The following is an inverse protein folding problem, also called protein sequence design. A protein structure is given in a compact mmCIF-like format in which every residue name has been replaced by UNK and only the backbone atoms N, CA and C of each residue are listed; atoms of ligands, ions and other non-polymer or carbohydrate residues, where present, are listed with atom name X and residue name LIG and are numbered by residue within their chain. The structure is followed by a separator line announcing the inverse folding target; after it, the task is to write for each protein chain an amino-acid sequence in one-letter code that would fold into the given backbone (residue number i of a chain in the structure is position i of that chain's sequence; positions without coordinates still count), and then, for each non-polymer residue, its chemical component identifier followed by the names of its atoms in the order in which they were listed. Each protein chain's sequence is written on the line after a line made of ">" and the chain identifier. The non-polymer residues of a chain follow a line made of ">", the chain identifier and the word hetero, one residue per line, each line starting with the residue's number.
data_IF_241804360116
#
_entry.id   IF_241804360116
#
_cell.length_a   1.000
_cell.length_b   1.000
_cell.length_c   1.000
_cell.angle_alpha   90.00
_cell.angle_beta   90.00
_cell.angle_gamma   90.00
#
_symmetry.space_group_name_H-M   'P 1'
#
loop_
_entity.id
_entity.type
_entity.pdbx_description
1 polymer ?
#
# COMPACT_ATOMS: atom_id res chain seq x y z
N UNK A 1 14.74 4.61 -37.07
CA UNK A 1 13.50 4.58 -35.70
C UNK A 1 14.24 4.47 -34.98
N UNK A 2 14.50 6.05 -33.90
CA UNK A 2 15.29 6.37 -32.74
C UNK A 2 14.18 5.63 -31.53
N UNK A 3 15.34 5.28 -30.60
CA UNK A 3 14.54 4.44 -29.37
C UNK A 3 13.81 5.52 -28.58
N UNK A 4 12.56 5.06 -28.57
CA UNK A 4 11.86 6.08 -27.26
C UNK A 4 11.95 6.03 -26.05
N UNK A 5 12.93 7.37 -26.03
CA UNK A 5 13.07 7.81 -24.23
C UNK A 5 12.16 7.33 -23.08
N UNK A 6 12.69 6.36 -22.21
CA UNK A 6 11.59 6.37 -21.73
C UNK A 6 10.77 7.25 -20.62
N UNK A 7 9.54 7.60 -21.24
CA UNK A 7 8.72 8.65 -20.46
C UNK A 7 8.58 8.88 -19.34
N UNK A 8 10.06 9.90 -18.76
CA UNK A 8 10.09 10.19 -17.27
C UNK A 8 8.78 10.69 -16.81
N UNK A 9 7.63 10.60 -15.70
CA UNK A 9 6.88 11.33 -15.01
C UNK A 9 6.56 11.04 -13.76
N UNK A 10 6.46 10.23 -12.79
CA UNK A 10 6.21 9.71 -11.80
C UNK A 10 7.67 8.71 -10.78
N UNK A 11 8.92 8.54 -11.41
CA UNK A 11 10.13 8.19 -10.40
C UNK A 11 10.43 9.30 -9.42
N UNK A 12 10.33 10.85 -10.15
CA UNK A 12 10.38 12.19 -9.81
C UNK A 12 9.91 12.20 -8.23
N UNK A 13 8.35 11.11 -7.93
CA UNK A 13 7.70 11.74 -6.65
C UNK A 13 8.19 10.73 -5.71
N UNK A 14 9.04 9.60 -5.96
CA UNK A 14 9.00 8.23 -5.41
C UNK A 14 9.97 8.98 -4.18
N UNK A 15 11.34 9.61 -4.06
CA UNK A 15 11.91 9.95 -3.50
C UNK A 15 11.38 11.10 -1.98
N UNK A 16 10.10 11.85 -2.45
CA UNK A 16 9.13 12.19 -1.55
C UNK A 16 8.55 11.54 -0.78
N UNK A 17 7.70 10.27 -1.56
CA UNK A 17 6.99 9.77 -0.95
C UNK A 17 7.96 8.43 0.21
N UNK A 18 9.01 8.36 -0.41
CA UNK A 18 10.04 7.89 0.89
C UNK A 18 10.80 8.31 2.12
N UNK A 19 10.74 9.97 1.62
CA UNK A 19 11.47 10.70 2.61
C UNK A 19 10.19 10.76 3.59
N UNK A 20 8.65 11.11 3.17
CA UNK A 20 7.45 11.02 3.78
C UNK A 20 7.75 10.12 5.05
N UNK A 21 7.58 9.14 4.52
CA UNK A 21 7.51 7.59 5.92
C UNK A 21 8.67 7.70 6.38
N UNK A 22 10.05 8.39 6.31
CA UNK A 22 11.29 8.07 6.68
C UNK A 22 10.79 9.05 7.90
N UNK A 23 10.27 10.55 7.30
CA UNK A 23 9.96 11.38 8.28
C UNK A 23 9.09 11.17 9.88
N UNK A 24 7.93 10.52 9.40
CA UNK A 24 6.64 9.88 9.99
C UNK A 24 7.46 9.10 10.94
N UNK A 25 8.60 7.75 10.15
CA UNK A 25 9.10 7.06 11.10
C UNK A 25 9.80 7.51 12.50
N UNK A 26 10.69 8.66 12.37
CA UNK A 26 11.39 9.19 12.78
C UNK A 26 11.30 10.48 13.94
N UNK A 27 9.76 10.94 13.72
CA UNK A 27 9.10 11.94 14.23
C UNK A 27 7.36 11.79 14.57
N UNK A 28 6.94 10.91 14.19
CA UNK A 28 5.87 10.32 14.99
C UNK A 28 5.61 8.86 15.93
N UNK A 29 6.90 8.12 15.61
CA UNK A 29 6.70 6.72 15.81
C UNK A 29 7.28 7.00 17.33
N UNK A 30 8.90 7.18 17.43
CA UNK A 30 8.92 6.85 18.81
C UNK A 30 8.32 8.04 20.24
N UNK A 31 7.65 9.22 20.09
CA UNK A 31 7.18 9.22 21.41
C UNK A 31 5.69 8.83 21.00
N UNK A 32 5.06 8.05 20.07
CA UNK A 32 4.02 7.87 19.66
C UNK A 32 3.39 6.88 20.79
N UNK A 33 2.15 6.40 20.72
CA UNK A 33 1.34 5.62 21.71
C UNK A 33 1.86 4.24 21.37
N UNK A 34 2.08 3.51 22.45
CA UNK A 34 2.13 2.09 22.32
C UNK A 34 1.07 1.30 21.34
N UNK A 35 -0.20 1.88 21.00
CA UNK A 35 -1.07 1.33 20.16
C UNK A 35 -1.31 2.60 19.35
N UNK A 36 -1.03 2.10 17.76
CA UNK A 36 -1.11 2.73 16.86
C UNK A 36 -2.84 3.25 16.57
N UNK A 37 -3.15 5.17 16.98
CA UNK A 37 -4.45 5.42 16.54
C UNK A 37 -4.78 4.59 15.43
N UNK A 38 -6.37 4.72 15.43
CA UNK A 38 -7.14 4.14 13.91
C UNK A 38 -7.05 5.04 12.39
N UNK A 39 -6.58 6.25 12.85
CA UNK A 39 -5.93 7.41 11.73
C UNK A 39 -4.91 6.82 11.33
N UNK A 40 -3.80 6.13 11.94
CA UNK A 40 -2.77 6.02 11.54
C UNK A 40 -2.56 4.45 10.71
N UNK A 41 -3.48 4.02 11.32
CA UNK A 41 -3.44 2.50 10.76
C UNK A 41 -4.09 2.79 9.36
N UNK A 42 -5.03 3.77 9.28
CA UNK A 42 -6.09 4.09 7.88
C UNK A 42 -4.65 4.67 7.11
N UNK A 43 -3.61 5.04 7.43
CA UNK A 43 -2.70 5.87 6.67
C UNK A 43 -1.79 5.18 6.24
N UNK A 44 -1.67 3.93 7.19
CA UNK A 44 -0.61 2.48 6.81
C UNK A 44 -1.53 1.71 5.93
N UNK A 45 -2.59 1.74 6.20
CA UNK A 45 -3.30 0.83 4.95
C UNK A 45 -3.11 1.31 3.70
N UNK A 46 -3.52 2.56 3.57
CA UNK A 46 -3.51 3.27 1.95
C UNK A 46 -2.23 3.44 1.45
N UNK A 47 -1.07 3.69 2.47
CA UNK A 47 0.10 3.33 1.56
C UNK A 47 0.47 1.68 0.97
N UNK A 48 0.00 0.83 2.13
CA UNK A 48 0.27 -0.66 1.58
C UNK A 48 -0.81 -0.77 0.26
N UNK A 49 -1.92 -0.74 -0.03
CA UNK A 49 -2.86 -0.17 -1.11
C UNK A 49 -1.98 0.58 -2.30
N UNK A 50 -1.43 1.40 -1.77
CA UNK A 50 -0.83 1.98 -3.32
C UNK A 50 0.37 1.36 -3.99
N UNK A 51 1.28 0.57 -2.44
CA UNK A 51 1.72 -0.09 -2.94
C UNK A 51 1.65 -1.21 -4.17
N UNK A 52 0.60 -1.99 -3.17
CA UNK A 52 -0.19 -3.25 -3.94
C UNK A 52 -0.66 -2.94 -5.30
N UNK A 53 -0.99 -1.54 -5.71
CA UNK A 53 -1.57 -0.96 -7.13
C UNK A 53 -0.13 -0.79 -8.08
N UNK A 54 0.99 -0.42 -7.54
CA UNK A 54 1.78 -0.37 -8.28
C UNK A 54 2.77 -1.31 -8.27
N UNK A 55 2.93 -2.61 -7.74
CA UNK A 55 3.28 -3.70 -7.84
C UNK A 55 2.33 -4.76 -8.74
N UNK A 56 1.34 -4.57 -8.73
CA UNK A 56 -0.10 -4.91 -9.97
C UNK A 56 0.66 -4.64 -11.22
N UNK A 57 0.49 -3.62 -11.72
CA UNK A 57 1.04 -3.00 -12.65
C UNK A 57 2.32 -3.21 -13.18
N UNK A 58 3.38 -3.68 -11.94
CA UNK A 58 5.06 -4.07 -12.44
C UNK A 58 4.82 -5.72 -13.24
N UNK A 59 3.88 -6.13 -12.59
CA UNK A 59 3.49 -7.44 -12.45
C UNK A 59 3.03 -7.58 -13.61
N UNK A 60 2.00 -7.23 -14.12
CA UNK A 60 1.57 -7.25 -15.55
C UNK A 60 2.15 -6.71 -16.61
N UNK A 61 2.81 -5.91 -16.69
CA UNK A 61 4.02 -5.34 -17.28
C UNK A 61 5.07 -6.56 -17.79
N UNK A 62 5.22 -7.54 -16.72
CA UNK A 62 6.21 -8.50 -16.75
C UNK A 62 6.20 -9.79 -16.52
N UNK A 63 5.26 -9.67 -17.05
CA UNK A 63 4.19 -11.24 -17.66
C UNK A 63 5.20 -11.80 -18.38
N UNK A 64 5.30 -11.73 -19.99
CA UNK A 64 6.52 -12.19 -20.92
C UNK A 64 7.52 -12.17 -20.43
N UNK A 65 8.00 -12.05 -18.78
CA UNK A 65 9.76 -12.11 -18.58
C UNK A 65 9.68 -12.95 -17.62
N UNK A 66 9.75 -14.37 -17.92
CA UNK A 66 9.92 -15.51 -17.10
C UNK A 66 10.58 -15.52 -16.24
N UNK A 67 11.71 -14.98 -15.73
CA UNK A 67 12.60 -14.44 -14.37
C UNK A 67 11.72 -13.63 -13.26
N UNK A 68 10.97 -12.58 -14.31
CA UNK A 68 10.53 -11.63 -13.28
C UNK A 68 9.17 -12.15 -12.39
N UNK A 69 8.37 -12.83 -13.43
CA UNK A 69 7.17 -13.23 -13.44
C UNK A 69 6.43 -13.83 -11.90
N UNK A 70 7.33 -14.81 -11.44
CA UNK A 70 7.26 -15.18 -10.10
C UNK A 70 7.64 -14.00 -8.79
N UNK A 71 8.71 -13.60 -8.65
CA UNK A 71 9.10 -12.73 -7.95
C UNK A 71 7.99 -11.32 -7.37
N UNK A 72 7.40 -11.03 -8.98
CA UNK A 72 6.44 -9.80 -8.74
C UNK A 72 5.11 -10.53 -8.60
N UNK A 73 4.41 -11.65 -9.05
CA UNK A 73 3.81 -12.67 -8.14
C UNK A 73 3.67 -11.98 -6.47
N UNK A 74 4.88 -13.07 -6.20
CA UNK A 74 4.91 -13.04 -4.48
C UNK A 74 4.95 -11.68 -4.24
N UNK A 75 5.65 -10.75 -4.55
CA UNK A 75 5.61 -9.45 -3.61
C UNK A 75 4.23 -8.92 -3.67
N UNK A 76 3.06 -9.29 -5.13
CA UNK A 76 1.80 -8.72 -4.82
C UNK A 76 1.09 -9.07 -3.65
N UNK A 77 1.15 -10.78 -3.65
CA UNK A 77 0.02 -11.42 -2.66
C UNK A 77 0.71 -10.93 -1.32
N UNK A 78 1.88 -10.76 -1.07
CA UNK A 78 3.06 -9.99 0.29
C UNK A 78 2.07 -8.98 0.39
N UNK A 79 2.48 -7.98 -0.57
CA UNK A 79 1.79 -6.49 -0.62
C UNK A 79 0.29 -6.29 0.13
N UNK A 80 -0.61 -7.67 -0.90
CA UNK A 80 -2.18 -7.61 -0.34
C UNK A 80 -1.93 -8.12 1.39
N UNK A 81 -1.69 -8.91 1.44
CA UNK A 81 -1.54 -9.74 3.15
C UNK A 81 -1.26 -8.11 3.98
N UNK A 82 -0.43 -7.47 3.81
CA UNK A 82 -0.03 -6.31 4.75
C UNK A 82 -1.25 -5.46 4.44
N UNK A 83 -1.96 -5.13 3.33
CA UNK A 83 -3.01 -4.46 3.79
C UNK A 83 -4.32 -4.92 4.17
N UNK A 84 -4.30 -6.13 4.18
CA UNK A 84 -5.58 -7.35 5.02
C UNK A 84 -5.30 -7.20 6.29
N UNK A 85 -4.14 -7.43 6.58
CA UNK A 85 -3.73 -7.22 8.24
C UNK A 85 -4.04 -5.67 9.00
N UNK A 86 -3.55 -5.22 7.89
CA UNK A 86 -3.63 -3.85 8.60
C UNK A 86 -5.24 -3.27 8.40
N UNK A 87 -6.17 -3.38 7.84
CA UNK A 87 -7.36 -3.17 7.88
C UNK A 87 -7.99 -3.85 8.66
N UNK A 88 -7.81 -5.14 9.00
CA UNK A 88 -8.09 -6.19 10.33
C UNK A 88 -7.68 -4.96 11.61
N UNK A 89 -6.54 -5.06 11.75
CA UNK A 89 -6.05 -4.21 13.10
C UNK A 89 -7.17 -2.90 13.32
N UNK A 90 -7.14 -2.36 11.98
CA UNK A 90 -7.91 -0.70 12.05
C UNK A 90 -9.48 -1.16 13.11
N UNK A 91 -10.11 -2.53 12.55
CA UNK A 91 -11.32 -2.90 13.30
C UNK A 91 -11.06 -3.55 14.64
N UNK A 92 -9.85 -3.75 14.67
CA UNK A 92 -9.59 -4.31 16.26
C UNK A 92 -9.43 -3.49 17.15
N UNK A 93 -8.45 -2.10 16.75
CA UNK A 93 -8.08 -1.16 17.31
C UNK A 93 -9.38 -0.58 18.40
N UNK A 94 -9.11 -0.34 20.07
CA UNK A 94 -10.14 0.06 20.96
C UNK A 94 -10.62 1.38 20.19
N UNK A 95 -11.40 2.36 19.68
CA UNK A 95 -11.48 3.74 19.63
C UNK A 95 -12.15 4.16 20.71
N UNK A 96 -11.17 5.95 21.47
CA UNK A 96 -12.10 6.13 22.65
C UNK A 96 -13.29 6.67 22.20
N UNK A 97 -13.94 7.20 20.85
CA UNK A 97 -15.48 7.42 21.04
C UNK A 97 -16.04 6.22 19.93
N UNK A 98 -17.12 5.75 19.20
CA UNK A 98 -17.67 4.89 18.57
C UNK A 98 -17.06 5.91 17.26
N UNK A 99 -16.44 5.47 16.39
CA UNK A 99 -15.83 6.16 14.67
C UNK A 99 -17.54 5.54 13.96
N UNK A 100 -17.87 6.86 13.44
CA UNK A 100 -18.57 6.04 12.18
C UNK A 100 -17.74 5.10 11.62
N UNK A 101 -18.83 4.03 11.00
CA UNK A 101 -17.77 3.32 10.33
C UNK A 101 -16.93 3.87 9.09
N UNK A 102 -15.98 3.67 8.98
CA UNK A 102 -15.08 4.33 8.05
C UNK A 102 -15.46 3.81 7.15
N UNK A 103 -15.75 4.00 6.04
CA UNK A 103 -16.19 3.92 4.90
C UNK A 103 -15.04 3.99 3.96
N UNK A 104 -13.90 4.41 4.07
CA UNK A 104 -13.01 5.06 3.20
C UNK A 104 -12.13 3.95 3.52
N UNK A 105 -11.55 3.56 4.68
CA UNK A 105 -11.03 2.40 4.79
C UNK A 105 -11.17 1.16 4.04
N UNK A 106 -12.62 0.71 4.71
CA UNK A 106 -13.68 -0.40 4.37
C UNK A 106 -13.53 -0.35 2.24
N UNK A 107 -13.75 0.90 1.97
CA UNK A 107 -14.19 0.57 0.28
C UNK A 107 -13.22 0.91 -0.33
N UNK A 108 -11.77 1.66 0.81
CA UNK A 108 -10.46 1.44 -0.59
C UNK A 108 -9.81 -0.16 -0.60
N UNK A 109 -10.26 -1.27 1.26
CA UNK A 109 -9.95 -2.76 0.68
C UNK A 109 -10.61 -3.06 0.05
N UNK A 110 -11.91 -3.41 -0.32
CA UNK A 110 -13.18 -3.77 -1.08
C UNK A 110 -12.42 -3.42 -2.61
N UNK A 111 -11.89 -2.26 -2.73
CA UNK A 111 -11.05 -2.24 -4.12
C UNK A 111 -10.37 -2.92 -4.43
N UNK A 112 -9.32 -3.06 -3.22
CA UNK A 112 -7.97 -3.64 -3.51
C UNK A 112 -8.06 -5.41 -3.75
N UNK A 113 -9.02 -5.78 -2.90
CA UNK A 113 -9.43 -7.18 -3.05
C UNK A 113 -9.97 -7.64 -3.87
N UNK A 114 -10.78 -6.50 -5.15
CA UNK A 114 -10.90 -6.70 -6.75
C UNK A 114 -9.78 -7.00 -7.64
N UNK A 115 -8.57 -6.23 -7.27
CA UNK A 115 -7.21 -6.68 -7.87
C UNK A 115 -6.92 -7.91 -7.67
N UNK A 116 -7.08 -8.75 -6.19
CA UNK A 116 -6.30 -9.48 -6.22
C UNK A 116 -7.06 -10.46 -6.53
N UNK A 117 -8.73 -10.38 -6.70
CA UNK A 117 -9.42 -11.54 -7.49
C UNK A 117 -9.48 -11.70 -8.91
N UNK A 118 -8.65 -10.55 -9.38
CA UNK A 118 -8.75 -10.62 -10.92
C UNK A 118 -7.47 -11.59 -11.48
N UNK A 119 -7.52 -12.69 -12.38
CA UNK A 119 -6.97 -13.67 -12.48
C UNK A 119 -6.05 -13.04 -13.96
#
# INVERSE_FOLDING_TARGET
>A
MRPREPGGGGGEFLPFATAALDLHRTLAVPDGPLVADPGELDTLHAHAVALLRLIDVHSERARPISELAVPLRTARIRAWQVADLLHHASHTTPAPVPRPADRAVCRRHQDALRLIRRR
#
